data_IF_514732315877
#
_entry.id   IF_514732315877
#
_cell.length_a   1.000
_cell.length_b   1.000
_cell.length_c   1.000
_cell.angle_alpha   90.00
_cell.angle_beta   90.00
_cell.angle_gamma   90.00
#
_symmetry.space_group_name_H-M   'P 1'
#
loop_
_entity.id
_entity.type
_entity.pdbx_description
1 polymer ?
#
# COMPACT_ATOMS: atom_id res chain seq x y z
N UNK A 1 11.35 10.00 12.40
CA UNK A 1 10.81 10.03 11.35
C UNK A 1 10.19 8.54 11.28
N UNK A 2 8.72 8.50 11.73
CA UNK A 2 8.13 7.28 11.66
C UNK A 2 8.28 6.70 10.22
N UNK A 3 9.09 5.13 10.11
CA UNK A 3 9.12 4.23 9.54
C UNK A 3 7.88 3.73 8.85
N UNK A 4 6.80 4.73 8.39
CA UNK A 4 5.85 3.33 7.68
C UNK A 4 6.11 2.62 7.35
N UNK A 5 5.73 0.70 8.20
CA UNK A 5 5.72 -0.48 6.47
C UNK A 5 5.30 -0.45 5.30
N UNK A 6 5.10 0.65 4.81
CA UNK A 6 4.87 0.60 3.37
C UNK A 6 4.34 -0.82 2.77
N UNK A 7 3.39 -1.89 2.40
CA UNK A 7 3.78 -2.91 1.81
C UNK A 7 3.08 -2.71 0.31
N UNK A 8 3.37 -3.37 -0.96
CA UNK A 8 2.91 -3.01 -2.23
C UNK A 8 2.88 -4.58 -2.62
N UNK A 9 0.94 -4.89 -3.03
CA UNK A 9 1.07 -5.87 -3.75
C UNK A 9 0.13 -5.56 -5.40
N UNK A 10 0.45 -7.07 -6.16
CA UNK A 10 -0.14 -6.39 -7.59
C UNK A 10 -1.47 -6.72 -7.50
N UNK A 11 -2.59 -5.98 -7.84
CA UNK A 11 -3.66 -5.99 -8.28
C UNK A 11 -4.17 -6.85 -9.51
N UNK A 12 -3.34 -6.26 -10.48
CA UNK A 12 -3.24 -6.70 -11.94
C UNK A 12 -1.95 -6.91 -12.33
N UNK A 13 -1.67 -6.69 -13.89
CA UNK A 13 -0.38 -6.27 -14.39
C UNK A 13 0.05 -4.97 -14.44
N UNK A 14 -0.49 -4.23 -14.24
CA UNK A 14 -0.04 -2.40 -14.04
C UNK A 14 -0.64 -1.87 -13.09
N UNK A 15 -1.30 -2.10 -12.01
CA UNK A 15 -2.27 -1.60 -11.00
C UNK A 15 -1.67 -2.26 -9.58
N UNK A 16 -0.89 -1.69 -8.93
CA UNK A 16 -0.31 -1.93 -7.62
C UNK A 16 -1.24 -1.39 -6.30
N UNK A 17 -1.23 -2.14 -5.09
CA UNK A 17 -2.10 -1.79 -4.26
C UNK A 17 -0.96 -1.40 -3.23
N UNK A 18 -0.53 -0.48 -2.75
CA UNK A 18 0.42 0.30 -2.07
C UNK A 18 -0.97 0.36 -0.39
N UNK A 19 -0.60 -0.37 0.62
CA UNK A 19 -1.05 -0.25 1.75
C UNK A 19 0.19 -0.29 3.03
N UNK A 20 -0.10 0.32 3.95
CA UNK A 20 0.48 -0.15 5.30
C UNK A 20 -0.43 -0.14 6.44
N UNK A 21 -0.75 -1.31 7.43
CA UNK A 21 -1.28 -1.28 8.36
C UNK A 21 -0.17 -0.94 9.84
N UNK A 22 -0.98 -0.39 10.29
CA UNK A 22 -0.26 0.32 11.46
C UNK A 22 -0.06 -1.07 12.94
N UNK A 23 0.40 -0.52 13.74
CA UNK A 23 0.69 -1.28 15.12
C UNK A 23 -0.66 -1.48 15.75
N UNK A 24 -2.02 -0.70 15.74
CA UNK A 24 -3.08 -1.01 16.00
C UNK A 24 -3.81 -1.78 14.95
N UNK A 25 -3.44 -2.49 13.83
CA UNK A 25 -3.86 -3.17 13.16
C UNK A 25 -4.63 -2.38 11.79
N UNK A 26 -4.61 -0.93 11.79
CA UNK A 26 -6.09 -0.18 11.42
C UNK A 26 -4.87 -0.44 10.10
N UNK A 27 -6.00 -0.95 8.52
CA UNK A 27 -5.50 -0.82 7.44
C UNK A 27 -5.08 0.66 6.48
N UNK A 28 -4.22 1.06 5.93
CA UNK A 28 -4.45 2.77 5.14
C UNK A 28 -4.34 2.06 3.89
N UNK A 29 -5.18 2.56 3.03
CA UNK A 29 -5.02 2.18 1.88
C UNK A 29 -4.31 3.45 1.06
N UNK A 30 -3.17 3.38 0.30
CA UNK A 30 -2.34 4.85 -0.18
C UNK A 30 -2.43 4.75 -1.39
N UNK A 31 -2.17 4.14 -2.00
CA UNK A 31 -2.87 3.95 -3.69
C UNK A 31 -3.46 2.62 -4.51
N UNK A 32 -4.13 3.02 -5.65
CA UNK A 32 -5.02 1.73 -6.28
C UNK A 32 -4.39 1.73 -7.63
N UNK A 33 -3.56 2.41 -7.98
CA UNK A 33 -2.93 2.86 -9.26
C UNK A 33 -1.88 2.40 -9.83
N UNK A 34 -2.54 2.28 -11.18
CA UNK A 34 -1.27 1.51 -12.17
C UNK A 34 -0.48 3.08 -12.70
N UNK A 35 0.97 3.00 -12.49
CA UNK A 35 1.78 3.42 -13.23
C UNK A 35 1.74 3.46 -14.65
N UNK A 36 0.63 4.31 -15.14
CA UNK A 36 0.49 4.35 -16.89
C UNK A 36 1.80 4.62 -17.54
#
# INVERSE_FOLDING_TARGET
MKYRKGFSRRIDETNRLVYAIDENGVLWIISCRGHY
#
